data_IF_092328705457
#
_entry.id   IF_092328705457
#
_cell.length_a   1.000
_cell.length_b   1.000
_cell.length_c   1.000
_cell.angle_alpha   90.00
_cell.angle_beta   90.00
_cell.angle_gamma   90.00
#
_symmetry.space_group_name_H-M   'P 1'
#
loop_
_entity.id
_entity.type
_entity.pdbx_description
1 polymer ?
#
# COMPACT_ATOMS: atom_id res chain seq x y z
N UNK A 1 -9.77 -2.99 15.65
CA UNK A 1 -9.10 -4.25 15.01
C UNK A 1 -8.06 -3.97 13.89
N UNK A 2 -7.24 -5.11 14.27
CA UNK A 2 -5.41 -5.48 13.46
C UNK A 2 -6.06 -6.41 12.44
N UNK A 3 -6.33 -6.46 11.45
CA UNK A 3 -6.30 -7.42 10.20
C UNK A 3 -5.24 -7.31 9.46
N UNK A 4 -5.15 -8.78 9.33
CA UNK A 4 -4.57 -9.98 8.43
C UNK A 4 -4.77 -9.43 6.66
N UNK A 5 -4.00 -9.46 6.02
CA UNK A 5 -3.69 -9.32 4.45
C UNK A 5 -4.92 -10.52 4.09
N UNK A 6 -4.55 -11.50 4.33
CA UNK A 6 -4.79 -12.64 3.72
C UNK A 6 -6.55 -12.99 4.30
N UNK A 7 -6.78 -12.44 5.43
CA UNK A 7 -8.21 -12.05 6.08
C UNK A 7 -9.02 -11.33 4.57
N UNK A 8 -9.11 -10.69 4.32
CA UNK A 8 -9.60 -10.00 3.26
C UNK A 8 -10.12 -11.13 2.63
N UNK A 9 -10.94 -11.84 2.45
CA UNK A 9 -12.07 -12.65 1.45
C UNK A 9 -12.81 -11.68 0.46
N UNK A 10 -12.80 -12.38 -0.66
CA UNK A 10 -13.95 -12.40 -1.78
C UNK A 10 -15.05 -11.96 -1.50
N UNK A 11 -15.62 -12.00 -0.96
CA UNK A 11 -17.49 -12.54 -0.52
C UNK A 11 -17.95 -12.16 0.64
N UNK A 12 -17.83 -11.36 1.66
CA UNK A 12 -18.26 -11.39 2.99
C UNK A 12 -18.67 -9.75 2.80
N UNK A 13 -19.95 -9.88 2.81
CA UNK A 13 -20.49 -8.12 3.05
C UNK A 13 -20.59 -7.85 4.60
N UNK A 14 -18.74 -7.86 5.05
CA UNK A 14 -18.81 -7.59 6.42
C UNK A 14 -19.00 -6.24 6.64
N UNK A 15 -20.23 -6.08 7.37
CA UNK A 15 -20.65 -4.60 7.76
C UNK A 15 -19.92 -4.44 9.13
N UNK A 16 -18.91 -3.15 9.13
CA UNK A 16 -18.66 -3.49 10.84
C UNK A 16 -19.69 -2.45 11.64
N UNK A 17 -19.93 -2.61 12.99
CA UNK A 17 -20.75 -0.96 13.53
C UNK A 17 -19.41 0.01 13.42
N UNK A 18 -20.29 1.25 13.60
CA UNK A 18 -20.08 2.86 13.31
C UNK A 18 -19.21 3.01 14.40
N UNK A 19 -18.38 3.51 14.38
CA UNK A 19 -17.15 3.93 15.53
C UNK A 19 -15.92 2.44 15.83
N UNK A 20 -16.14 1.63 14.89
CA UNK A 20 -14.91 0.32 15.02
C UNK A 20 -13.82 1.34 14.48
N UNK A 21 -12.61 1.46 14.71
CA UNK A 21 -11.53 1.82 14.23
C UNK A 21 -10.87 0.55 13.79
N UNK A 22 -10.31 0.14 12.14
CA UNK A 22 -9.71 -0.75 11.36
C UNK A 22 -8.52 -0.50 10.85
N UNK A 23 -7.21 -1.27 11.07
CA UNK A 23 -6.37 -1.18 10.74
C UNK A 23 -5.76 -2.51 10.00
N UNK A 24 -5.03 -2.28 8.99
CA UNK A 24 -4.43 -3.44 8.10
C UNK A 24 -3.15 -3.47 8.40
N UNK A 25 -2.52 -4.86 8.91
CA UNK A 25 -1.66 -5.36 8.80
C UNK A 25 -0.78 -6.48 9.12
N UNK A 26 0.68 -7.18 9.10
CA UNK A 26 0.77 -8.50 8.70
C UNK A 26 0.35 -9.13 10.27
N UNK A 27 -1.16 -10.11 10.57
CA UNK A 27 -0.95 -10.52 12.08
C UNK A 27 -0.76 -12.36 11.76
N UNK A 28 -0.15 -12.16 13.17
CA UNK A 28 -0.02 -14.01 13.11
C UNK A 28 -0.71 -14.69 13.73
N UNK A 29 -1.72 -14.14 14.25
CA UNK A 29 -2.74 -14.92 15.07
C UNK A 29 -3.95 -13.82 15.14
N UNK A 30 -4.74 -14.87 15.57
CA UNK A 30 -6.95 -14.36 16.16
C UNK A 30 -6.10 -14.04 17.43
N UNK A 31 -6.61 -12.73 17.76
CA UNK A 31 -6.16 -12.08 19.17
C UNK A 31 -7.68 -11.24 19.87
N UNK A 32 -8.03 -11.63 20.88
CA UNK A 32 -8.76 -10.56 21.16
C UNK A 32 -8.83 -10.11 22.55
N UNK A 33 -8.36 -8.87 22.89
CA UNK A 33 -7.66 -8.22 23.70
C UNK A 33 -8.78 -7.47 24.83
N UNK A 34 -9.09 -7.80 25.70
CA UNK A 34 -10.10 -7.20 26.73
C UNK A 34 -9.72 -5.64 28.14
N UNK A 35 -9.57 -4.70 27.83
CA UNK A 35 -9.42 -3.90 28.93
C UNK A 35 -8.14 -3.73 29.04
N UNK A 36 -6.70 -3.96 28.43
CA UNK A 36 -5.84 -4.34 27.91
C UNK A 36 -5.24 -4.92 29.43
N UNK A 37 -6.12 -6.28 30.09
CA UNK A 37 -6.02 -7.07 31.16
C UNK A 37 -6.19 -8.64 31.22
N UNK A 38 -6.57 -8.86 29.64
CA UNK A 38 -7.01 -10.29 29.21
C UNK A 38 -7.04 -10.56 27.53
N UNK A 39 -6.07 -11.61 27.44
CA UNK A 39 -5.47 -11.79 25.58
C UNK A 39 -6.34 -13.60 25.98
N UNK A 40 -6.87 -13.27 25.27
CA UNK A 40 -7.48 -14.30 24.05
C UNK A 40 -7.17 -14.92 22.56
N UNK A 41 -6.30 -16.02 22.65
CA UNK A 41 -5.69 -16.36 21.82
C UNK A 41 -6.56 -16.93 21.18
N UNK A 42 -7.40 -17.81 19.96
CA UNK A 42 -7.99 -18.41 19.35
C UNK A 42 -6.97 -19.13 17.74
N UNK A 43 -6.66 -20.47 18.08
CA UNK A 43 -6.46 -21.31 17.17
C UNK A 43 -6.91 -20.83 15.82
N UNK A 44 -6.18 -20.76 14.79
CA UNK A 44 -7.11 -21.15 13.59
C UNK A 44 -7.28 -22.54 12.40
N UNK A 45 -6.52 -23.21 13.28
CA UNK A 45 -6.63 -24.69 12.96
C UNK A 45 -8.18 -25.19 13.42
N UNK A 46 -8.74 -25.46 14.82
CA UNK A 46 -9.50 -25.93 15.20
C UNK A 46 -10.45 -25.37 16.20
N UNK A 47 -10.50 -23.62 16.25
CA UNK A 47 -11.06 -23.09 16.96
C UNK A 47 -10.84 -23.21 18.44
N UNK A 48 -9.95 -23.49 19.51
CA UNK A 48 -10.10 -23.93 20.44
C UNK A 48 -8.99 -22.56 20.93
N UNK A 49 -9.62 -21.97 22.05
CA UNK A 49 -9.31 -20.76 22.57
C UNK A 49 -8.57 -20.84 23.72
N UNK A 50 -7.24 -20.07 24.27
CA UNK A 50 -6.59 -20.14 25.32
C UNK A 50 -6.79 -18.76 26.31
N UNK A 51 -6.93 -18.05 27.46
CA UNK A 51 -6.77 -16.61 28.09
C UNK A 51 -5.23 -16.91 28.90
N UNK A 52 -4.87 -15.60 28.78
CA UNK A 52 -3.55 -14.93 29.22
C UNK A 52 -4.11 -13.97 29.84
N UNK A 53 -3.47 -13.86 31.11
CA UNK A 53 -3.65 -12.23 31.20
C UNK A 53 -2.12 -11.52 31.18
N UNK A 54 -2.36 -10.15 31.05
CA UNK A 54 -1.76 -9.66 31.09
C UNK A 54 -0.67 -9.13 32.35
N UNK A 55 -0.51 -9.55 33.41
CA UNK A 55 -0.01 -9.76 34.05
C UNK A 55 1.00 -10.89 34.24
N UNK A 56 1.12 -11.62 33.32
CA UNK A 56 1.53 -11.93 32.91
C UNK A 56 2.57 -12.02 31.76
N UNK A 57 4.14 -12.14 31.74
CA UNK A 57 5.13 -11.84 31.08
C UNK A 57 5.33 -12.36 29.78
N UNK A 58 4.64 -12.94 29.42
CA UNK A 58 3.55 -13.58 27.83
C UNK A 58 3.13 -12.43 27.40
N UNK A 59 1.63 -12.21 28.55
CA UNK A 59 0.61 -11.37 27.96
C UNK A 59 0.93 -10.23 27.74
N UNK A 60 2.53 -9.36 28.58
CA UNK A 60 2.53 -8.08 28.82
C UNK A 60 3.10 -7.93 27.45
N UNK A 61 3.90 -8.92 26.90
CA UNK A 61 4.96 -9.09 25.83
C UNK A 61 4.01 -8.98 24.60
N UNK A 62 2.63 -9.84 24.40
CA UNK A 62 1.87 -9.75 23.37
C UNK A 62 1.39 -8.23 23.48
N UNK A 63 0.77 -7.57 24.56
CA UNK A 63 0.62 -6.54 24.60
C UNK A 63 0.97 -4.82 23.79
N UNK A 64 2.42 -5.00 24.03
CA UNK A 64 3.53 -4.10 23.09
C UNK A 64 3.54 -4.65 22.29
N UNK A 65 3.48 -5.88 21.23
CA UNK A 65 3.53 -6.24 20.06
C UNK A 65 2.61 -5.24 19.33
N UNK A 66 1.73 -5.81 19.90
CA UNK A 66 0.17 -5.35 19.21
C UNK A 66 -0.22 -3.70 19.66
N UNK A 67 0.77 -3.06 20.47
CA UNK A 67 0.19 -1.67 20.66
C UNK A 67 1.28 -0.95 19.32
N UNK A 68 2.68 -1.78 18.93
CA UNK A 68 3.96 -1.74 18.47
C UNK A 68 3.08 -1.50 17.03
N UNK A 69 2.39 -2.79 16.32
CA UNK A 69 1.89 -3.08 15.26
C UNK A 69 0.71 -1.91 14.88
N UNK A 70 -0.25 -1.39 16.28
CA UNK A 70 -1.50 -0.77 15.78
C UNK A 70 -1.00 0.86 15.52
N UNK A 71 0.31 1.48 15.86
CA UNK A 71 0.89 2.38 15.54
C UNK A 71 1.40 2.57 13.94
N UNK A 72 1.86 1.65 13.84
CA UNK A 72 2.60 1.39 12.50
C UNK A 72 1.27 0.59 11.06
N UNK A 73 0.31 0.21 11.80
CA UNK A 73 -0.72 -0.19 10.96
C UNK A 73 -1.56 0.59 10.17
N UNK A 74 -2.19 -0.04 8.80
CA UNK A 74 -2.29 0.86 7.99
C UNK A 74 -3.72 1.43 8.48
N UNK A 75 -4.71 2.48 8.77
CA UNK A 75 -6.03 2.89 8.81
C UNK A 75 -6.61 2.65 7.56
N UNK A 76 -8.01 2.25 7.96
CA UNK A 76 -8.89 1.43 6.50
C UNK A 76 -10.18 1.95 6.94
N UNK A 77 -11.18 2.10 6.31
CA UNK A 77 -12.81 2.07 5.71
C UNK A 77 -13.26 0.98 5.68
N UNK A 78 -14.53 -0.04 6.26
CA UNK A 78 -14.80 -0.82 6.06
C UNK A 78 -15.00 -1.42 4.31
N UNK A 79 -15.21 -0.28 3.70
CA UNK A 79 -15.62 -0.42 2.22
C UNK A 79 -14.20 -0.55 1.68
N UNK A 80 -13.69 -0.44 1.77
CA UNK A 80 -11.62 -0.66 1.44
C UNK A 80 -12.06 -2.14 1.45
N UNK A 81 -12.53 -3.29 2.40
CA UNK A 81 -12.12 -4.53 2.35
C UNK A 81 -12.65 -5.23 0.95
N UNK A 82 -13.44 -4.86 0.58
CA UNK A 82 -14.21 -5.31 -0.94
C UNK A 82 -13.31 -4.75 -2.21
N UNK A 83 -13.12 -3.73 -1.88
CA UNK A 83 -12.40 -3.62 -3.59
C UNK A 83 -11.15 -3.95 -3.67
N UNK A 84 -10.86 -4.51 -5.08
CA UNK A 84 -9.97 -4.98 -5.69
C UNK A 84 -8.52 -4.02 -5.49
N UNK A 85 -9.12 -2.81 -6.01
CA UNK A 85 -7.70 -2.15 -6.13
C UNK A 85 -7.38 -1.31 -4.76
N UNK A 86 -8.09 -1.69 -3.44
CA UNK A 86 -7.58 -1.28 -2.44
C UNK A 86 -6.50 -2.62 -1.32
N UNK A 87 -6.71 -3.81 -2.02
CA UNK A 87 -5.88 -5.41 -2.18
C UNK A 87 -4.80 -4.95 -2.48
N UNK A 88 -4.65 -4.80 -4.00
CA UNK A 88 -3.77 -4.45 -4.76
C UNK A 88 -2.57 -2.91 -3.71
N UNK A 89 -3.02 -2.14 -3.65
CA UNK A 89 -2.69 -0.87 -3.28
C UNK A 89 -2.00 -1.47 -1.94
N UNK A 90 -2.81 -2.39 -0.77
CA UNK A 90 -2.07 -2.32 0.43
C UNK A 90 -0.54 -3.47 -0.24
N UNK A 91 -0.93 -4.69 -0.94
CA UNK A 91 0.10 -5.40 -1.33
C UNK A 91 1.41 -4.26 -2.00
N UNK A 92 1.43 -3.67 -3.05
CA UNK A 92 2.33 -2.47 -3.55
C UNK A 92 2.67 -1.47 -2.73
N UNK A 93 2.24 -1.27 -1.57
CA UNK A 93 2.31 -0.47 -0.37
C UNK A 93 3.76 -1.12 0.49
N UNK A 94 3.40 -2.50 1.18
CA UNK A 94 4.49 -3.51 1.62
C UNK A 94 5.60 -3.55 0.68
N UNK A 95 4.99 -3.83 -0.13
CA UNK A 95 6.15 -4.31 -1.33
C UNK A 95 7.15 -3.14 -1.27
N UNK A 96 6.86 -1.87 -0.89
CA UNK A 96 7.80 -0.57 -1.74
C UNK A 96 8.71 -0.54 -0.40
N UNK A 97 8.18 -0.67 1.04
CA UNK A 97 8.20 -0.46 2.04
C UNK A 97 9.61 -1.33 2.80
N UNK A 98 9.36 -2.88 1.68
CA UNK A 98 10.06 -3.76 2.36
C UNK A 98 10.88 -4.75 1.04
N UNK A 99 10.29 -5.45 0.34
CA UNK A 99 10.83 -6.51 -0.57
C UNK A 99 11.53 -5.30 -2.09
N UNK A 100 11.11 -4.11 -2.36
CA UNK A 100 11.32 -3.98 -3.48
C UNK A 100 12.83 -2.74 -3.22
N UNK A 101 12.58 -2.19 -1.80
CA UNK A 101 13.63 -1.01 -1.58
C UNK A 101 15.05 -0.98 -1.83
N UNK A 102 15.53 -2.01 -2.12
CA UNK A 102 17.00 -2.14 -2.71
C UNK A 102 17.28 -1.76 -4.53
N UNK A 103 15.78 -2.84 -5.12
CA UNK A 103 15.69 -2.12 -6.51
C UNK A 103 15.51 -0.67 -6.71
N UNK A 104 14.65 -0.49 -6.49
CA UNK A 104 14.12 1.04 -6.33
C UNK A 104 15.05 2.30 -5.88
N UNK A 105 15.94 1.46 -4.63
CA UNK A 105 17.07 2.72 -4.48
C UNK A 105 18.54 2.71 -5.97
N UNK A 106 18.96 1.26 -6.52
CA UNK A 106 19.33 1.26 -7.52
C UNK A 106 19.15 1.95 -8.41
N UNK A 107 17.64 1.52 -8.97
CA UNK A 107 17.19 2.59 -10.31
C UNK A 107 17.21 3.87 -10.16
N UNK A 108 16.88 4.49 -8.59
CA UNK A 108 17.16 5.93 -8.50
C UNK A 108 18.30 6.60 -8.83
N UNK A 109 19.60 5.62 -8.57
CA UNK A 109 20.78 6.40 -8.96
C UNK A 109 21.55 5.95 -10.33
N UNK A 110 20.54 4.72 -10.53
CA UNK A 110 21.65 4.48 -11.75
C UNK A 110 20.88 5.21 -13.43
N UNK A 111 19.92 5.82 -13.09
CA UNK A 111 18.88 6.77 -13.72
C UNK A 111 18.75 5.98 -15.23
N UNK A 112 18.92 4.55 -14.83
CA UNK A 112 18.26 3.41 -15.98
C UNK A 112 16.51 3.52 -16.31
N UNK A 113 16.43 3.50 -17.63
CA UNK A 113 14.89 3.29 -18.15
C UNK A 113 14.46 1.61 -18.46
N UNK A 114 15.52 0.66 -18.02
CA UNK A 114 14.79 -0.59 -18.07
C UNK A 114 14.59 -1.15 -16.63
N UNK A 115 13.12 -0.93 -16.82
CA UNK A 115 12.40 -1.54 -15.60
C UNK A 115 11.90 -3.01 -15.58
N UNK A 116 12.50 -3.51 -16.58
CA UNK A 116 11.91 -4.65 -16.46
C UNK A 116 11.77 -5.80 -15.34
N UNK A 117 12.98 -5.80 -14.36
CA UNK A 117 13.04 -6.34 -13.72
C UNK A 117 12.24 -6.25 -12.16
N UNK A 118 11.82 -4.76 -12.29
CA UNK A 118 11.51 -4.51 -11.27
C UNK A 118 9.93 -4.48 -11.43
N UNK A 119 9.41 -4.57 -12.77
CA UNK A 119 8.10 -5.30 -12.92
C UNK A 119 8.11 -7.09 -12.68
N UNK A 120 8.97 -7.86 -13.26
CA UNK A 120 8.79 -8.93 -12.58
C UNK A 120 8.86 -9.32 -11.06
N UNK A 121 9.33 -8.41 -10.21
CA UNK A 121 9.38 -8.63 -8.77
C UNK A 121 8.00 -8.33 -8.58
N UNK A 122 7.38 -7.12 -8.73
CA UNK A 122 5.91 -7.02 -8.61
C UNK A 122 5.06 -7.65 -9.14
N UNK A 123 5.15 -8.20 -9.97
CA UNK A 123 4.10 -9.96 -10.38
C UNK A 123 4.40 -11.14 -9.75
N UNK A 124 5.58 -11.21 -9.72
CA UNK A 124 5.77 -12.61 -8.47
C UNK A 124 5.80 -12.38 -6.95
N UNK A 125 6.07 -11.22 -6.72
CA UNK A 125 5.38 -11.21 -5.28
C UNK A 125 4.22 -10.88 -5.69
N UNK A 126 3.54 -10.42 -6.07
CA UNK A 126 2.70 -9.73 -6.34
C UNK A 126 1.38 -10.57 -6.40
N UNK A 127 1.49 -11.67 -7.08
CA UNK A 127 0.22 -12.77 -7.43
C UNK A 127 -0.84 -12.43 -7.31
N UNK A 128 -1.74 -11.89 -7.00
CA UNK A 128 -2.73 -10.99 -7.13
C UNK A 128 -2.82 -9.17 -8.38
N UNK A 129 -1.40 -9.02 -8.11
CA UNK A 129 -1.41 -7.38 -8.69
C UNK A 129 -0.98 -7.94 -10.25
N UNK A 130 -1.72 -7.88 -11.11
CA UNK A 130 -1.60 -8.10 -12.73
C UNK A 130 -2.15 -6.78 -13.54
N UNK A 131 -1.80 -5.79 -13.53
CA UNK A 131 -2.48 -4.31 -13.63
C UNK A 131 -2.51 -4.70 -15.28
N UNK A 132 -3.47 -4.54 -15.99
CA UNK A 132 -3.91 -4.37 -17.41
C UNK A 132 -3.80 -3.38 -18.33
N UNK A 133 -3.91 -2.26 -17.30
CA UNK A 133 -3.66 -0.66 -18.24
C UNK A 133 -2.97 0.51 -16.99
N UNK A 134 -2.69 1.84 -17.67
CA UNK A 134 -2.19 2.47 -17.09
C UNK A 134 -2.83 2.95 -15.66
N UNK A 135 -4.40 2.91 -16.07
CA UNK A 135 -5.13 3.88 -15.41
C UNK A 135 -5.65 2.82 -14.15
N UNK A 136 -5.31 1.38 -14.40
CA UNK A 136 -5.44 0.27 -13.36
C UNK A 136 -4.41 0.57 -11.85
N UNK A 137 -2.92 1.05 -12.97
CA UNK A 137 -1.94 1.10 -12.19
C UNK A 137 -1.91 2.52 -10.93
N UNK A 138 -2.57 3.06 -11.81
CA UNK A 138 -2.68 4.40 -11.56
C UNK A 138 -3.43 5.01 -10.19
N UNK A 139 -4.62 4.16 -10.71
CA UNK A 139 -5.76 3.96 -9.37
C UNK A 139 -4.94 3.44 -8.07
N UNK A 140 -4.77 1.67 -8.00
CA UNK A 140 -4.05 1.41 -7.31
C UNK A 140 -2.39 2.08 -6.35
N UNK A 141 -1.97 3.25 -7.19
CA UNK A 141 -1.29 3.92 -6.59
C UNK A 141 -1.59 5.10 -5.81
N UNK A 142 -3.08 5.55 -6.58
CA UNK A 142 -3.48 6.78 -5.68
C UNK A 142 -4.24 6.37 -4.25
N UNK A 143 -5.07 5.20 -4.38
CA UNK A 143 -4.81 4.67 -3.54
C UNK A 143 -3.66 3.77 -2.24
N UNK A 144 -3.30 3.61 -2.58
CA UNK A 144 -1.87 3.18 -1.91
C UNK A 144 -1.39 4.43 -1.25
N UNK A 145 -1.49 5.80 -1.80
CA UNK A 145 -0.74 6.72 -1.47
C UNK A 145 -1.77 7.52 -0.01
N UNK A 146 -3.12 7.61 -0.78
CA UNK A 146 -4.42 8.11 0.66
C UNK A 146 -3.93 7.02 1.53
N UNK A 147 -4.17 5.89 1.52
CA UNK A 147 -3.94 5.40 3.19
C UNK A 147 -2.66 5.47 3.24
N UNK A 148 -1.28 5.26 2.88
CA UNK A 148 -0.11 5.26 3.37
C UNK A 148 0.52 6.17 3.98
N UNK A 149 0.42 7.38 3.29
CA UNK A 149 1.08 8.57 2.86
C UNK A 149 0.20 9.96 3.01
N UNK A 150 -1.15 9.88 3.26
CA UNK A 150 -1.86 10.85 3.16
C UNK A 150 -1.76 11.55 1.51
N UNK A 151 -1.34 11.04 1.08
CA UNK A 151 -0.89 11.64 -0.31
C UNK A 151 -2.24 11.00 -1.25
N UNK A 152 -1.77 11.44 -2.63
CA UNK A 152 -2.83 11.41 -3.53
C UNK A 152 -2.30 11.22 -4.94
N UNK A 153 -2.50 10.91 -6.02
CA UNK A 153 -2.14 10.72 -7.48
C UNK A 153 -3.24 11.14 -8.27
N UNK A 154 -2.72 12.13 -8.87
CA UNK A 154 -3.90 12.77 -10.20
C UNK A 154 -3.44 12.41 -11.70
N UNK A 155 -4.27 11.97 -12.47
CA UNK A 155 -4.10 12.29 -14.19
C UNK A 155 -4.98 13.65 -14.40
N UNK A 156 -3.94 14.48 -15.37
CA UNK A 156 -4.36 15.89 -15.65
C UNK A 156 -4.28 15.52 -17.39
N UNK A 157 -5.66 15.32 -18.09
CA UNK A 157 -5.82 14.65 -19.68
C UNK A 157 -5.35 15.93 -20.23
N UNK A 158 -5.90 17.27 -19.58
CA UNK A 158 -5.32 18.01 -20.20
C UNK A 158 -4.34 18.49 -20.89
N UNK A 159 -2.92 18.35 -19.80
CA UNK A 159 -1.27 18.17 -19.92
C UNK A 159 -1.04 17.00 -20.24
N UNK A 160 -1.17 15.90 -20.02
CA UNK A 160 -1.01 14.54 -20.64
C UNK A 160 -0.01 14.13 -19.00
N UNK A 161 -0.88 14.73 -17.57
CA UNK A 161 0.54 14.58 -16.84
C UNK A 161 -0.19 13.98 -15.56
N UNK A 162 0.64 13.43 -14.84
CA UNK A 162 0.57 12.27 -13.48
C UNK A 162 0.83 13.67 -12.70
N UNK A 163 0.28 13.82 -11.80
CA UNK A 163 0.96 14.34 -10.55
C UNK A 163 0.37 13.89 -8.92
N UNK A 164 1.85 13.27 -8.49
CA UNK A 164 1.80 12.97 -7.45
C UNK A 164 2.44 13.05 -6.35
N UNK A 165 1.23 13.38 -5.67
CA UNK A 165 1.82 14.36 -4.05
C UNK A 165 2.07 13.57 -2.55
N UNK A 166 2.50 13.98 -1.51
CA UNK A 166 2.72 13.32 -0.30
C UNK A 166 2.90 14.35 0.35
N UNK A 167 1.70 13.94 1.68
CA UNK A 167 2.30 15.05 2.66
C UNK A 167 2.82 14.25 4.01
N UNK A 168 4.07 13.18 3.51
CA UNK A 168 4.63 12.64 4.60
C UNK A 168 5.83 13.68 4.34
N UNK A 169 7.12 14.14 5.92
CA UNK A 169 7.79 14.05 5.88
C UNK A 169 8.77 13.35 5.98
N UNK A 170 8.65 12.13 6.33
CA UNK A 170 9.41 11.14 6.58
C UNK A 170 9.98 9.84 5.85
N UNK A 171 9.04 9.83 4.32
CA UNK A 171 9.32 8.91 3.28
C UNK A 171 9.19 10.02 2.08
N UNK A 172 9.91 8.97 1.15
CA UNK A 172 9.87 9.46 -0.35
C UNK A 172 9.09 9.18 -0.99
N UNK A 173 8.97 10.29 -1.85
CA UNK A 173 7.73 10.03 -2.89
C UNK A 173 8.28 9.04 -4.51
N UNK A 174 9.99 9.08 -4.32
CA UNK A 174 10.62 8.59 -5.65
C UNK A 174 10.03 7.15 -6.03
N UNK A 175 10.61 6.46 -5.05
CA UNK A 175 9.38 5.06 -5.23
C UNK A 175 8.35 4.72 -6.21
N UNK A 176 7.47 5.70 -5.90
CA UNK A 176 6.02 5.52 -6.22
C UNK A 176 6.51 6.26 -7.96
N UNK A 177 6.93 7.41 -8.36
CA UNK A 177 7.54 7.69 -9.45
C UNK A 177 7.78 6.76 -10.46
N UNK A 178 8.92 5.99 -9.77
CA UNK A 178 9.49 4.76 -10.49
C UNK A 178 8.60 3.57 -10.73
N UNK A 179 7.74 3.09 -10.02
CA UNK A 179 7.09 2.37 -10.33
C UNK A 179 5.59 3.14 -11.48
N UNK A 180 5.30 3.77 -11.27
CA UNK A 180 4.71 4.49 -12.43
C UNK A 180 5.46 4.85 -13.67
N UNK A 181 6.54 4.64 -13.33
CA UNK A 181 7.65 4.74 -14.95
C UNK A 181 7.64 3.51 -15.67
N UNK A 182 7.88 2.43 -14.67
CA UNK A 182 8.09 1.14 -14.88
C UNK A 182 6.53 0.94 -15.55
N UNK A 183 5.29 1.12 -14.97
CA UNK A 183 4.38 0.47 -15.61
C UNK A 183 3.83 1.21 -17.13
N UNK A 184 4.30 2.11 -17.21
CA UNK A 184 3.88 3.09 -17.80
C UNK A 184 4.75 2.48 -19.65
N UNK A 185 6.33 2.32 -19.11
CA UNK A 185 7.00 1.88 -20.31
C UNK A 185 6.39 0.39 -20.64
N UNK A 186 6.00 -0.47 -19.32
CA UNK A 186 5.10 -1.93 -19.71
C UNK A 186 4.22 -1.73 -20.71
N UNK A 187 3.33 -0.56 -20.63
CA UNK A 187 2.38 -0.63 -22.01
C UNK A 187 2.12 0.40 -23.12
N UNK A 188 4.12 0.47 -23.34
CA UNK A 188 4.49 0.73 -24.85
C UNK A 188 4.67 2.45 -24.35
N UNK A 189 4.57 3.38 -23.62
CA UNK A 189 4.27 4.31 -23.59
C UNK A 189 5.73 4.93 -22.95
N UNK A 190 5.80 6.20 -23.16
CA UNK A 190 6.89 6.71 -22.77
C UNK A 190 6.91 8.09 -21.87
N UNK A 191 7.39 8.31 -20.88
CA UNK A 191 7.11 9.62 -19.58
C UNK A 191 8.34 9.78 -19.31
N UNK A 192 8.34 11.04 -18.51
CA UNK A 192 9.35 11.88 -18.04
C UNK A 192 9.59 12.78 -16.93
N UNK A 193 9.76 11.92 -15.88
CA UNK A 193 9.49 12.31 -14.63
C UNK A 193 10.00 14.16 -14.77
N UNK A 194 9.15 15.10 -14.22
CA UNK A 194 9.50 16.85 -14.07
C UNK A 194 9.27 17.30 -13.08
N UNK A 195 10.45 17.47 -12.54
CA UNK A 195 10.73 18.22 -11.04
C UNK A 195 10.12 19.92 -11.30
N UNK A 196 9.32 20.48 -10.15
CA UNK A 196 8.73 21.83 -9.91
C UNK A 196 10.20 22.63 -9.24
N UNK A 197 11.11 22.56 -9.92
CA UNK A 197 12.17 23.66 -9.44
C UNK A 197 11.32 25.07 -8.59
N UNK A 198 10.57 25.43 -8.83
CA UNK A 198 10.28 26.92 -8.56
C UNK A 198 9.23 26.67 -7.55
N UNK A 199 8.64 25.65 -6.79
CA UNK A 199 8.33 25.22 -5.82
C UNK A 199 9.14 24.20 -5.13
N UNK A 200 9.84 24.45 -3.73
CA UNK A 200 10.46 24.00 -3.08
C UNK A 200 9.74 22.95 -2.54
N UNK A 201 8.88 22.88 -2.26
CA UNK A 201 7.90 21.57 -1.52
C UNK A 201 8.12 20.53 -2.22
N UNK A 202 8.92 19.73 -1.70
CA UNK A 202 9.98 18.57 -1.80
C UNK A 202 8.91 17.06 -1.70
N UNK A 203 7.21 17.47 -1.98
CA UNK A 203 6.03 16.82 -1.67
C UNK A 203 5.70 16.58 -3.29
N UNK A 204 5.60 17.02 -4.10
CA UNK A 204 5.06 17.02 -5.52
C UNK A 204 6.02 16.93 -6.38
N UNK A 205 5.93 15.50 -7.23
CA UNK A 205 6.45 14.87 -8.46
C UNK A 205 5.24 14.96 -9.38
N UNK A 206 5.60 15.74 -10.92
CA UNK A 206 5.29 15.70 -11.68
C UNK A 206 5.64 14.31 -13.02
N UNK A 207 5.12 14.13 -13.81
CA UNK A 207 5.48 12.63 -14.66
C UNK A 207 4.40 13.27 -15.93
N UNK A 208 5.24 13.40 -16.84
CA UNK A 208 4.52 13.79 -18.23
C UNK A 208 4.80 12.76 -19.19
N UNK A 209 3.67 12.29 -19.65
CA UNK A 209 3.44 11.19 -20.97
C UNK A 209 3.95 12.04 -22.06
N UNK A 210 5.20 11.21 -22.84
CA UNK A 210 5.55 11.98 -24.45
C UNK A 210 4.65 11.63 -25.21
N UNK A 211 4.35 9.85 -25.51
CA UNK A 211 3.71 9.52 -26.71
C UNK A 211 2.16 8.87 -25.50
N UNK A 212 1.03 9.28 -26.05
CA UNK A 212 0.12 8.51 -25.03
C UNK A 212 -0.93 7.32 -26.47
N UNK A 213 -0.20 6.19 -26.39
CA UNK A 213 -1.25 5.26 -26.79
C UNK A 213 -2.35 4.80 -25.53
N UNK A 214 -3.54 5.90 -25.77
CA UNK A 214 -4.89 5.82 -25.58
C UNK A 214 -4.71 5.49 -23.78
N UNK A 215 -4.48 6.59 -23.03
CA UNK A 215 -5.60 6.29 -21.68
C UNK A 215 -6.99 6.42 -21.70
N UNK A 216 -7.78 5.41 -22.08
CA UNK A 216 -9.27 5.25 -22.32
C UNK A 216 -10.33 5.48 -20.92
N UNK A 217 -10.50 6.76 -20.97
CA UNK A 217 -10.79 7.62 -19.69
C UNK A 217 -12.39 6.69 -20.08
N UNK A 218 -13.31 6.28 -19.86
CA UNK A 218 -14.47 5.82 -19.64
C UNK A 218 -15.40 6.44 -18.30
#
# INVERSE_FOLDING_TARGET
>A
MLIGIESIYKDSAVTFPNGVEIKLDNVTGNILIFDFKKIVFIDSTNGKASLIFTADPFGFSNIKLFDEKWKKALRINPGMLTNKISKEAFTLYKMVENELSQILLELSIKHDDNYTYLIDEIEKFGNEINCKSIEEIVSIIDCALRISYSGYLKYESHNNMIQLHFDSKEKSAVPWALIIMAYIKKFGNDAKIIYDHREMKANTIYIKLLYPSLIHVN
#
